data_IF_240860448852
#
_entry.id   IF_240860448852
#
_cell.length_a   1.000
_cell.length_b   1.000
_cell.length_c   1.000
_cell.angle_alpha   90.00
_cell.angle_beta   90.00
_cell.angle_gamma   90.00
#
_symmetry.space_group_name_H-M   'P 1'
#
loop_
_entity.id
_entity.type
_entity.pdbx_description
1 polymer ?
#
# COMPACT_ATOMS: atom_id res chain seq x y z
N UNK A 1 -0.89 13.06 -14.48
CA UNK A 1 -2.25 12.93 -14.34
C UNK A 1 -2.46 12.88 -13.16
N UNK A 2 -3.96 13.80 -12.35
CA UNK A 2 -3.93 13.82 -10.79
C UNK A 2 -4.86 12.57 -10.35
N UNK A 3 -5.56 12.92 -9.56
CA UNK A 3 -5.67 11.77 -8.68
C UNK A 3 -6.97 11.66 -9.42
N UNK A 4 -8.01 12.48 -9.42
CA UNK A 4 -9.41 12.24 -9.56
C UNK A 4 -9.40 11.53 -10.92
N UNK A 5 -8.42 11.82 -12.24
CA UNK A 5 -8.58 11.40 -13.42
C UNK A 5 -8.39 10.32 -13.38
N UNK A 6 -7.46 9.50 -12.35
CA UNK A 6 -7.11 8.41 -12.00
C UNK A 6 -8.32 7.12 -11.22
N UNK A 7 -9.01 8.24 -10.37
CA UNK A 7 -10.00 7.15 -9.95
C UNK A 7 -11.30 7.18 -11.23
N UNK A 8 -11.46 8.43 -11.96
CA UNK A 8 -12.42 8.30 -12.89
C UNK A 8 -12.41 7.64 -13.87
N UNK A 9 -10.77 7.13 -14.53
CA UNK A 9 -10.42 6.18 -15.36
C UNK A 9 -10.57 4.65 -14.77
N UNK A 10 -10.61 4.44 -13.43
CA UNK A 10 -10.71 3.29 -12.51
C UNK A 10 -11.99 3.57 -12.00
N UNK A 11 -12.94 4.05 -12.81
CA UNK A 11 -14.70 4.00 -12.15
C UNK A 11 -14.76 3.57 -10.74
N UNK A 12 -13.82 4.91 -10.03
CA UNK A 12 -13.76 4.52 -8.57
C UNK A 12 -14.02 5.63 -7.70
N UNK A 13 -14.57 5.32 -6.18
CA UNK A 13 -15.23 7.21 -5.55
C UNK A 13 -13.51 6.64 -5.00
N UNK A 14 -12.98 7.75 -4.51
CA UNK A 14 -11.47 8.16 -3.42
C UNK A 14 -12.42 8.02 -1.94
N UNK A 15 -13.39 7.55 -1.86
CA UNK A 15 -13.84 7.24 -0.43
C UNK A 15 -13.36 5.19 -0.39
N UNK A 16 -13.57 5.12 -1.40
CA UNK A 16 -13.62 3.35 -1.62
C UNK A 16 -12.31 2.74 -1.78
N UNK A 17 -11.26 3.78 -2.85
CA UNK A 17 -9.77 4.01 -2.66
C UNK A 17 -9.44 3.39 -1.46
N UNK A 18 -9.87 4.64 -0.10
CA UNK A 18 -9.56 4.71 0.95
C UNK A 18 -9.89 3.67 1.67
N UNK A 19 -10.79 3.12 1.97
CA UNK A 19 -11.35 1.90 2.75
C UNK A 19 -10.62 0.71 2.29
N UNK A 20 -10.13 0.54 0.84
CA UNK A 20 -9.37 -0.55 0.89
C UNK A 20 -8.00 -0.82 1.29
N UNK A 21 -7.28 0.29 0.86
CA UNK A 21 -5.94 1.10 1.50
C UNK A 21 -6.12 1.01 2.55
N UNK A 22 -6.83 1.04 3.58
CA UNK A 22 -6.93 1.06 5.13
C UNK A 22 -6.78 -0.17 5.77
N UNK A 23 -7.43 -0.83 4.73
CA UNK A 23 -8.54 -2.55 4.76
C UNK A 23 -6.42 -3.44 4.77
N UNK A 24 -5.88 -2.77 3.48
CA UNK A 24 -4.92 -3.17 3.26
C UNK A 24 -3.54 -2.93 4.21
N UNK A 25 -3.34 -1.90 4.79
CA UNK A 25 -2.21 -1.24 5.89
C UNK A 25 -2.52 -2.42 7.23
N UNK A 26 -4.13 -2.24 7.49
CA UNK A 26 -4.16 -2.98 8.46
C UNK A 26 -3.79 -4.91 8.66
N UNK A 27 -4.00 -5.36 7.18
CA UNK A 27 -3.74 -6.33 7.15
C UNK A 27 -2.05 -6.90 7.06
N UNK A 28 -1.32 -6.02 6.93
CA UNK A 28 0.33 -6.03 6.50
C UNK A 28 0.67 -5.58 8.09
N UNK A 29 -0.20 -4.72 8.66
CA UNK A 29 0.75 -4.36 10.52
C UNK A 29 0.23 -6.03 11.17
N UNK A 30 -0.87 -6.41 10.50
CA UNK A 30 -1.53 -7.53 11.72
C UNK A 30 -0.24 -8.98 10.84
N UNK A 31 -0.19 -9.23 9.64
CA UNK A 31 0.85 -10.27 9.14
C UNK A 31 2.53 -9.72 9.83
N UNK A 32 2.95 -8.50 10.28
CA UNK A 32 4.02 -7.84 10.57
C UNK A 32 3.95 -8.68 12.09
N UNK A 33 2.75 -8.19 12.91
CA UNK A 33 2.88 -8.30 14.43
C UNK A 33 2.98 -10.45 14.68
N UNK A 34 2.12 -10.93 13.72
CA UNK A 34 2.37 -12.40 13.79
C UNK A 34 3.27 -12.85 12.86
N UNK A 35 4.43 -12.27 12.44
CA UNK A 35 5.63 -13.07 11.64
C UNK A 35 6.27 -11.93 11.73
N UNK A 36 7.02 -11.51 12.84
CA UNK A 36 7.99 -10.54 12.54
C UNK A 36 9.36 -11.00 11.75
N UNK A 37 9.98 -12.35 11.78
CA UNK A 37 10.92 -12.35 11.00
C UNK A 37 10.78 -12.76 10.09
N UNK A 38 10.03 -13.34 9.24
CA UNK A 38 9.14 -13.84 7.85
C UNK A 38 9.27 -12.14 7.62
N UNK A 39 8.51 -11.34 7.94
CA UNK A 39 8.43 -9.68 7.41
C UNK A 39 9.58 -9.05 7.69
N UNK A 40 10.62 -8.91 8.15
CA UNK A 40 12.23 -8.52 8.35
C UNK A 40 12.55 -9.10 7.09
N UNK A 41 12.61 -10.46 6.84
CA UNK A 41 13.18 -11.02 5.54
C UNK A 41 12.83 -10.82 4.04
N UNK A 42 11.65 -10.71 4.18
CA UNK A 42 10.55 -10.13 2.90
C UNK A 42 11.38 -8.63 2.69
N UNK A 43 11.38 -7.35 3.43
CA UNK A 43 11.58 -6.16 3.74
C UNK A 43 12.67 -6.36 3.23
N UNK A 44 14.25 -7.08 2.96
CA UNK A 44 14.84 -6.99 3.53
C UNK A 44 15.72 -7.85 1.72
N UNK A 45 15.11 -8.68 1.27
CA UNK A 45 15.12 -9.17 0.35
C UNK A 45 14.51 -9.23 -0.77
N UNK A 46 14.38 -7.73 -1.35
CA UNK A 46 14.82 -7.58 -2.69
C UNK A 46 15.61 -8.67 -3.73
N UNK A 47 15.04 -9.48 -4.19
CA UNK A 47 15.88 -10.78 -4.91
C UNK A 47 15.07 -10.28 -6.28
N UNK A 48 16.67 -10.40 -7.27
CA UNK A 48 16.74 -10.39 -8.61
C UNK A 48 14.93 -10.13 -9.24
N UNK A 49 14.53 -9.45 -10.31
CA UNK A 49 13.42 -9.54 -10.82
C UNK A 49 11.91 -9.58 -9.99
N UNK A 50 12.19 -9.11 -8.69
CA UNK A 50 11.14 -8.29 -7.99
C UNK A 50 11.09 -6.99 -8.45
N UNK A 51 10.00 -6.45 -9.18
CA UNK A 51 9.83 -4.86 -9.48
C UNK A 51 9.91 -3.85 -8.46
N UNK A 52 9.78 -4.69 -7.10
CA UNK A 52 9.22 -4.13 -5.76
C UNK A 52 9.17 -5.14 -4.61
N UNK A 53 9.59 -4.54 -3.38
CA UNK A 53 10.06 -4.49 -2.18
C UNK A 53 8.61 -4.67 -1.25
N UNK A 54 8.71 -5.38 -0.17
CA UNK A 54 7.58 -4.93 0.81
C UNK A 54 7.71 -3.91 1.30
N UNK A 55 8.90 -3.40 1.54
CA UNK A 55 8.94 -2.12 2.31
C UNK A 55 8.68 -1.09 1.38
N UNK A 56 8.80 -0.95 0.13
CA UNK A 56 8.36 -0.24 -0.80
C UNK A 56 6.90 -0.31 -1.06
N UNK A 57 6.30 -1.69 -0.59
CA UNK A 57 4.83 -1.38 -1.02
C UNK A 57 4.21 -1.03 0.31
N UNK A 58 4.96 -0.87 1.71
CA UNK A 58 4.26 -0.04 2.66
C UNK A 58 4.29 1.37 2.79
N UNK A 59 5.34 1.59 1.83
CA UNK A 59 5.56 3.19 1.69
C UNK A 59 4.89 3.41 0.82
N UNK A 60 4.35 2.91 -0.70
CA UNK A 60 3.38 3.23 -1.64
C UNK A 60 1.98 3.41 -0.43
N UNK A 61 1.78 2.61 0.31
CA UNK A 61 0.30 2.39 0.63
C UNK A 61 0.00 3.83 1.60
N UNK A 62 1.01 3.76 2.35
CA UNK A 62 1.45 5.80 3.53
C UNK A 62 0.75 6.45 2.41
N UNK A 63 1.70 6.63 1.67
CA UNK A 63 1.58 7.79 0.83
C UNK A 63 0.54 7.75 -0.38
N UNK A 64 -0.15 6.89 -0.19
CA UNK A 64 -1.41 6.95 -1.44
C UNK A 64 -2.38 7.15 0.22
N UNK A 65 -2.70 6.74 1.25
CA UNK A 65 -3.44 7.14 2.11
C UNK A 65 -3.54 8.72 2.76
N UNK A 66 -2.05 9.42 2.67
CA UNK A 66 -2.41 10.55 2.88
C UNK A 66 -2.80 11.76 1.99
N UNK A 67 -2.19 10.95 0.38
CA UNK A 67 -2.70 11.88 -0.69
C UNK A 67 -4.35 11.88 -0.58
N UNK A 68 -4.76 10.75 -0.15
CA UNK A 68 -6.18 10.61 -0.46
C UNK A 68 -7.69 11.29 0.61
N UNK A 69 -6.38 11.44 1.82
CA UNK A 69 -6.98 12.10 3.43
C UNK A 69 -6.76 14.02 3.04
N UNK A 70 -5.91 13.99 2.02
CA UNK A 70 -6.03 16.01 2.06
C UNK A 70 -6.39 15.99 1.08
N UNK A 71 -7.22 14.99 -0.45
CA UNK A 71 -8.37 15.28 -1.45
C UNK A 71 -9.78 15.79 -0.85
#
# INVERSE_FOLDING_TARGET
MDLNTALEADNAEGAEALIDLDAIATQLEDFRAKYPNTFAYLCGEGRRGADFTLVDGISAVSDALDVLEES
#
